data_IF_045658272425
#
_entry.id   IF_045658272425
#
_cell.length_a   1.000
_cell.length_b   1.000
_cell.length_c   1.000
_cell.angle_alpha   90.00
_cell.angle_beta   90.00
_cell.angle_gamma   90.00
#
_symmetry.space_group_name_H-M   'P 1'
#
loop_
_entity.id
_entity.type
_entity.pdbx_description
1 polymer ?
#
# COMPACT_ATOMS: atom_id res chain seq x y z
N UNK A 1 -14.95 27.85 -19.46
CA UNK A 1 -14.25 26.32 -19.39
C UNK A 1 -13.34 26.53 -18.02
N UNK A 2 -13.91 25.69 -16.78
CA UNK A 2 -13.11 25.71 -15.77
C UNK A 2 -12.10 24.56 -15.97
N UNK A 3 -11.00 24.79 -15.22
CA UNK A 3 -9.78 23.85 -15.85
C UNK A 3 -9.97 22.57 -15.06
N UNK A 4 -9.88 21.76 -15.26
CA UNK A 4 -9.62 20.18 -14.97
C UNK A 4 -8.14 19.78 -13.71
N UNK A 5 -9.07 20.10 -12.22
CA UNK A 5 -8.30 19.92 -11.34
C UNK A 5 -7.84 18.84 -10.59
N UNK A 6 -7.64 17.49 -11.62
CA UNK A 6 -7.47 16.34 -11.41
C UNK A 6 -5.81 15.66 -12.03
N UNK A 7 -4.90 16.36 -11.09
CA UNK A 7 -3.40 15.89 -12.01
C UNK A 7 -3.13 15.73 -10.22
N UNK A 8 -2.43 14.61 -10.44
CA UNK A 8 -1.65 14.40 -9.37
C UNK A 8 -0.54 15.07 -9.49
N UNK A 9 0.11 16.17 -8.55
CA UNK A 9 1.33 17.13 -8.68
C UNK A 9 2.10 15.99 -7.60
N UNK A 10 3.03 15.06 -8.06
CA UNK A 10 4.32 14.97 -8.10
C UNK A 10 5.16 15.32 -8.03
N UNK A 11 5.43 16.59 -7.19
CA UNK A 11 6.68 17.36 -6.95
C UNK A 11 7.46 16.52 -6.29
N UNK A 12 8.55 16.29 -7.40
CA UNK A 12 9.55 16.06 -6.93
C UNK A 12 10.88 17.22 -6.11
N UNK A 13 10.54 16.71 -4.52
CA UNK A 13 12.15 17.50 -4.05
C UNK A 13 11.83 19.55 -3.82
N UNK A 14 12.04 19.97 -2.70
CA UNK A 14 12.09 21.26 -2.52
C UNK A 14 11.28 22.38 -2.21
N UNK A 15 10.06 22.48 -1.21
CA UNK A 15 10.04 23.70 -0.99
C UNK A 15 10.47 24.57 0.14
N UNK A 16 10.39 25.90 -0.54
CA UNK A 16 10.58 27.22 0.20
C UNK A 16 9.48 27.76 1.61
N UNK A 17 9.87 27.59 2.07
CA UNK A 17 9.27 27.89 3.67
C UNK A 17 9.94 28.71 4.44
N UNK A 18 9.83 30.57 4.11
CA UNK A 18 9.82 31.48 4.43
C UNK A 18 11.30 32.27 4.35
N UNK A 19 11.84 33.68 4.45
CA UNK A 19 12.51 34.38 4.08
C UNK A 19 13.96 34.32 5.50
N UNK A 20 13.58 33.62 6.46
CA UNK A 20 14.62 33.80 7.67
C UNK A 20 14.99 32.59 7.76
N UNK A 21 16.23 31.93 7.86
CA UNK A 21 17.20 31.36 7.53
C UNK A 21 16.94 29.90 6.49
N UNK A 22 18.69 29.93 5.72
CA UNK A 22 18.97 29.40 4.64
C UNK A 22 18.89 27.71 4.61
N UNK A 23 18.02 27.43 5.42
CA UNK A 23 17.97 25.67 5.60
C UNK A 23 16.56 25.25 4.92
N UNK A 24 17.05 24.19 3.86
CA UNK A 24 16.34 23.88 2.74
C UNK A 24 15.79 22.73 3.53
N UNK A 25 14.42 23.21 4.10
CA UNK A 25 13.57 21.35 4.52
C UNK A 25 13.19 20.56 3.29
N UNK A 26 13.95 19.30 3.64
CA UNK A 26 13.29 18.52 2.43
C UNK A 26 12.29 17.77 2.91
N UNK A 27 11.48 17.78 2.24
CA UNK A 27 10.29 17.04 2.35
C UNK A 27 10.19 15.53 1.54
N UNK A 28 9.86 14.75 2.14
CA UNK A 28 10.02 13.06 2.02
C UNK A 28 9.05 13.08 1.09
N UNK A 29 7.62 13.36 1.54
CA UNK A 29 6.28 13.34 0.71
C UNK A 29 5.33 14.29 1.52
N UNK A 30 4.54 14.41 0.01
CA UNK A 30 3.50 15.03 0.31
C UNK A 30 2.14 14.84 -0.23
N UNK A 31 1.04 14.85 0.22
CA UNK A 31 -0.15 14.48 0.08
C UNK A 31 -1.23 15.49 0.51
N UNK A 32 -2.34 15.28 -0.42
CA UNK A 32 -3.57 16.39 -0.29
C UNK A 32 -4.98 15.76 0.13
N UNK A 33 -5.78 16.03 1.03
CA UNK A 33 -6.80 15.24 1.28
C UNK A 33 -8.05 16.61 0.92
N UNK A 34 -8.04 16.66 -0.81
CA UNK A 34 -8.64 18.08 -1.21
C UNK A 34 -9.91 18.05 -0.87
N UNK A 35 -11.21 17.72 -0.28
CA UNK A 35 -12.21 17.17 0.30
C UNK A 35 -12.06 17.95 1.76
N UNK A 36 -11.31 17.63 2.84
CA UNK A 36 -11.27 18.56 4.08
C UNK A 36 -10.41 19.51 4.16
N UNK A 37 -9.78 19.92 2.78
CA UNK A 37 -8.77 20.92 2.89
C UNK A 37 -7.53 20.66 3.58
N UNK A 38 -6.74 19.32 3.92
CA UNK A 38 -6.14 19.15 4.60
C UNK A 38 -5.09 18.86 3.43
N UNK A 39 -3.33 18.95 4.30
CA UNK A 39 -2.20 19.29 3.60
C UNK A 39 -1.84 18.37 4.83
N UNK A 40 -0.99 16.64 3.97
CA UNK A 40 0.34 15.85 4.80
C UNK A 40 1.34 15.71 4.45
N UNK A 41 2.61 16.33 5.37
CA UNK A 41 3.70 16.61 4.93
C UNK A 41 4.31 15.54 5.54
N UNK A 42 5.38 14.25 5.03
CA UNK A 42 6.34 13.51 5.82
C UNK A 42 7.58 14.58 5.83
N UNK A 43 8.40 14.95 7.02
CA UNK A 43 9.39 16.03 7.12
C UNK A 43 10.14 15.53 8.67
N UNK A 44 11.43 14.88 8.52
CA UNK A 44 12.01 15.15 9.52
C UNK A 44 11.78 13.98 10.66
N UNK A 45 11.31 13.06 10.13
CA UNK A 45 10.41 11.59 10.54
C UNK A 45 9.05 12.14 11.15
N UNK A 46 8.69 13.24 10.70
CA UNK A 46 7.30 13.07 10.96
C UNK A 46 6.07 13.34 10.25
N UNK A 47 4.98 13.12 10.37
CA UNK A 47 4.01 13.11 9.96
C UNK A 47 3.29 14.41 10.43
N UNK A 48 3.19 15.70 9.69
CA UNK A 48 2.36 17.08 9.76
C UNK A 48 1.27 17.23 8.52
N UNK A 49 0.21 17.77 9.77
CA UNK A 49 -1.13 17.71 9.06
C UNK A 49 -1.72 19.72 9.15
N UNK A 50 -1.17 20.34 7.93
CA UNK A 50 -1.46 21.21 7.79
C UNK A 50 -3.01 21.78 7.41
N UNK A 51 -3.79 22.55 7.84
CA UNK A 51 -5.27 23.21 7.50
C UNK A 51 -5.26 23.78 6.60
N UNK A 52 -5.48 24.23 5.78
CA UNK A 52 -5.25 24.78 4.32
C UNK A 52 -6.12 25.98 4.55
N UNK A 53 -7.01 26.14 5.55
CA UNK A 53 -8.20 27.11 5.63
C UNK A 53 -7.97 28.22 7.23
N UNK A 54 -7.22 27.29 7.39
CA UNK A 54 -6.48 28.14 8.46
C UNK A 54 -5.13 28.28 8.92
N UNK A 55 -4.62 27.45 7.91
CA UNK A 55 -3.18 27.70 7.88
C UNK A 55 -2.50 26.68 9.25
N UNK A 56 -3.23 26.42 10.27
CA UNK A 56 -2.86 25.70 11.12
C UNK A 56 -1.82 24.23 11.25
N UNK A 57 -1.01 24.01 12.17
CA UNK A 57 -0.27 23.13 11.52
C UNK A 57 -0.20 22.11 12.86
N UNK A 58 -0.41 20.65 12.87
CA UNK A 58 -0.23 19.73 14.13
C UNK A 58 1.18 18.75 13.78
N UNK A 59 1.72 17.93 14.29
CA UNK A 59 2.36 17.00 14.15
C UNK A 59 1.32 15.66 14.67
N UNK A 60 1.18 14.76 13.86
CA UNK A 60 0.24 13.64 13.82
C UNK A 60 0.84 12.83 14.24
N UNK A 61 2.15 12.76 13.81
CA UNK A 61 2.63 10.76 13.85
C UNK A 61 3.91 11.76 14.03
N UNK A 62 5.20 11.42 15.64
CA UNK A 62 6.52 11.81 15.70
C UNK A 62 7.37 10.63 15.97
N UNK A 63 8.65 10.35 15.13
CA UNK A 63 9.63 8.99 15.15
C UNK A 63 9.11 8.23 13.61
N UNK A 64 8.65 8.44 13.16
CA UNK A 64 8.79 7.97 11.60
C UNK A 64 9.86 7.42 11.21
N UNK A 65 9.98 6.05 11.03
CA UNK A 65 11.13 5.70 10.38
C UNK A 65 11.53 5.21 8.70
N UNK A 66 12.03 5.38 7.77
CA UNK A 66 12.12 5.28 6.54
C UNK A 66 11.21 3.84 5.95
N UNK A 67 10.76 3.04 5.22
CA UNK A 67 9.98 2.00 4.77
C UNK A 67 9.45 1.38 6.48
N UNK A 68 9.01 2.27 7.34
CA UNK A 68 8.14 1.79 8.69
C UNK A 68 6.54 2.26 8.17
N UNK A 69 6.57 3.44 7.08
CA UNK A 69 5.05 3.41 6.54
C UNK A 69 4.43 3.31 5.89
N UNK A 70 3.72 3.09 5.01
CA UNK A 70 2.64 3.50 3.94
C UNK A 70 1.38 4.17 3.81
N UNK A 71 1.17 4.95 2.70
CA UNK A 71 -0.25 5.66 2.46
C UNK A 71 -0.96 4.98 1.13
N UNK A 72 -2.00 5.03 1.60
CA UNK A 72 -3.45 4.55 0.39
C UNK A 72 -2.77 5.50 -0.60
N UNK A 73 -3.21 4.92 -2.38
CA UNK A 73 -3.65 5.38 -3.16
C UNK A 73 -4.01 6.67 -2.94
N UNK A 74 -5.41 6.78 -2.31
CA UNK A 74 -6.30 7.50 -2.17
C UNK A 74 -5.98 8.48 -1.60
N UNK A 75 -4.73 8.72 -0.64
CA UNK A 75 -4.63 9.53 0.62
C UNK A 75 -5.65 9.42 1.45
N UNK A 76 -6.42 8.48 2.02
CA UNK A 76 -7.32 8.12 2.84
C UNK A 76 -7.11 7.64 3.96
N UNK A 77 -5.61 6.56 3.54
CA UNK A 77 -5.08 5.47 4.56
C UNK A 77 -3.76 5.94 5.19
N UNK A 78 -3.59 6.35 6.25
CA UNK A 78 -2.04 5.50 6.56
C UNK A 78 -1.96 4.95 7.71
N UNK A 79 -0.77 4.17 7.14
CA UNK A 79 -0.03 2.93 8.62
C UNK A 79 1.20 3.22 8.84
N UNK A 80 1.72 2.77 9.88
CA UNK A 80 2.94 3.07 10.35
C UNK A 80 3.41 2.20 11.16
N UNK A 81 4.34 1.66 11.69
CA UNK A 81 5.04 0.62 12.68
C UNK A 81 5.60 2.33 13.85
N UNK A 82 5.47 2.15 15.03
CA UNK A 82 5.65 2.72 15.99
C UNK A 82 7.03 1.59 16.76
N UNK A 83 8.22 2.00 16.56
CA UNK A 83 8.88 0.89 16.81
C UNK A 83 10.26 2.05 16.92
N UNK A 84 11.27 1.96 17.63
CA UNK A 84 12.75 2.35 18.22
C UNK A 84 13.50 1.90 17.25
N UNK A 85 13.33 0.88 16.24
CA UNK A 85 14.27 0.15 15.18
C UNK A 85 13.07 0.02 14.19
N UNK A 86 13.70 0.20 12.84
CA UNK A 86 13.17 -0.52 11.39
C UNK A 86 12.47 -1.80 11.83
N UNK A 87 10.81 -1.94 11.64
CA UNK A 87 10.45 -3.27 11.73
C UNK A 87 9.80 -3.85 13.19
N UNK A 88 10.92 -3.17 14.45
CA UNK A 88 11.10 -3.85 15.18
C UNK A 88 9.89 -3.66 16.47
N UNK A 89 8.39 -4.07 15.86
CA UNK A 89 6.70 -4.46 16.56
C UNK A 89 6.43 -5.03 15.61
N UNK A 90 5.68 -5.92 16.93
CA UNK A 90 4.32 -6.50 16.76
C UNK A 90 3.20 -5.89 16.16
N UNK A 91 2.93 -4.80 16.47
CA UNK A 91 1.84 -3.85 16.01
C UNK A 91 1.82 -2.79 14.72
N UNK A 92 1.07 -2.42 13.97
CA UNK A 92 0.90 -1.61 13.49
C UNK A 92 0.36 -0.52 13.45
N UNK A 93 -0.16 0.54 13.07
CA UNK A 93 -1.05 1.69 13.41
C UNK A 93 -1.40 1.89 12.26
N UNK A 94 -2.83 1.94 12.10
CA UNK A 94 -3.54 2.58 10.56
C UNK A 94 -4.51 3.62 10.99
N UNK A 95 -4.36 4.75 10.23
CA UNK A 95 -5.37 5.98 10.59
C UNK A 95 -6.37 6.50 9.18
N UNK A 96 -7.29 6.88 9.57
CA UNK A 96 -7.90 6.90 8.51
C UNK A 96 -8.04 8.82 8.66
N UNK A 97 -7.21 8.83 7.56
CA UNK A 97 -6.57 10.48 7.11
C UNK A 97 -7.90 11.58 7.08
N UNK A 98 -8.95 11.59 7.01
CA UNK A 98 -10.18 11.76 6.81
C UNK A 98 -10.42 12.40 8.14
N UNK A 99 -11.11 11.41 9.11
CA UNK A 99 -11.53 11.42 10.66
C UNK A 99 -10.89 11.75 11.39
N UNK A 100 -9.46 11.07 10.97
CA UNK A 100 -8.35 11.30 12.32
C UNK A 100 -8.77 9.68 12.98
N UNK A 101 -9.46 8.58 12.73
CA UNK A 101 -9.61 8.10 13.35
C UNK A 101 -8.20 6.83 13.46
N UNK A 102 -7.74 6.36 14.05
CA UNK A 102 -6.70 5.27 14.54
C UNK A 102 -7.04 3.83 14.97
N UNK A 103 -6.39 2.87 14.34
CA UNK A 103 -6.72 1.44 15.02
C UNK A 103 -5.26 1.10 15.05
N UNK A 104 -5.53 -0.51 15.81
CA UNK A 104 -3.56 -0.95 16.05
C UNK A 104 -3.78 -1.98 15.55
N UNK A 105 -3.16 -2.84 14.55
CA UNK A 105 -2.98 -4.05 14.07
C UNK A 105 -2.34 -4.63 14.72
N UNK A 106 -2.40 -5.94 15.98
CA UNK A 106 -1.72 -6.81 16.38
C UNK A 106 -0.86 -7.96 16.68
N UNK A 107 -0.34 -8.77 16.11
CA UNK A 107 0.12 -10.24 16.46
C UNK A 107 0.73 -10.77 17.65
N UNK A 108 0.26 -11.73 18.37
CA UNK A 108 0.81 -12.40 19.15
C UNK A 108 1.71 -12.94 19.04
N UNK A 109 2.83 -13.44 19.79
CA UNK A 109 4.16 -14.35 19.41
C UNK A 109 5.38 -13.25 19.31
N UNK A 110 6.70 -14.09 18.82
CA UNK A 110 7.89 -13.56 18.82
C UNK A 110 7.69 -12.92 17.29
N UNK A 111 6.98 -12.10 16.84
CA UNK A 111 6.84 -11.59 15.05
C UNK A 111 7.23 -10.12 15.54
N UNK A 112 7.56 -9.90 14.39
CA UNK A 112 7.49 -8.08 13.70
C UNK A 112 6.64 -8.12 12.35
N UNK A 113 5.95 -6.69 12.49
CA UNK A 113 5.06 -6.19 11.35
C UNK A 113 6.08 -5.37 10.82
N UNK A 114 5.35 -5.36 9.02
CA UNK A 114 6.00 -4.61 8.06
C UNK A 114 4.71 -4.23 7.29
N UNK A 115 4.51 -2.80 7.29
CA UNK A 115 3.64 -2.40 6.22
C UNK A 115 3.97 -2.56 4.81
N UNK A 116 3.18 -2.60 4.29
CA UNK A 116 3.70 -2.98 2.79
C UNK A 116 3.08 -2.29 1.96
N UNK A 117 2.04 -2.07 2.08
CA UNK A 117 0.85 -1.16 1.11
C UNK A 117 -0.60 -1.20 1.08
N UNK A 118 -1.14 -0.41 0.11
CA UNK A 118 -2.68 -0.82 0.11
C UNK A 118 -3.14 -1.28 -1.69
N UNK A 119 -4.42 -1.98 -1.54
CA UNK A 119 -4.92 -2.43 -2.72
C UNK A 119 -6.24 -2.19 -2.82
N UNK A 120 -7.02 -1.16 -3.69
CA UNK A 120 -8.47 -0.58 -3.48
C UNK A 120 -8.51 0.18 -1.65
N UNK A 121 -7.61 0.40 -1.25
CA UNK A 121 -7.44 0.82 0.00
C UNK A 121 -7.64 0.06 1.25
N UNK A 122 -7.60 -1.45 0.98
CA UNK A 122 -7.63 -2.32 1.89
C UNK A 122 -6.41 -2.81 2.14
N UNK A 123 -5.76 -2.72 4.04
CA UNK A 123 -4.57 -2.72 4.32
C UNK A 123 -3.48 -3.64 3.85
N UNK A 124 -2.45 -4.04 3.25
CA UNK A 124 -1.52 -4.98 2.92
C UNK A 124 -0.49 -4.75 4.18
N UNK A 125 0.08 -5.71 5.32
CA UNK A 125 1.20 -6.18 5.84
C UNK A 125 1.32 -7.68 5.54
N UNK A 126 3.07 -7.81 5.74
CA UNK A 126 3.50 -8.83 5.79
C UNK A 126 3.99 -8.93 7.66
N UNK A 127 4.25 -10.72 8.26
CA UNK A 127 4.49 -11.07 9.06
C UNK A 127 5.55 -11.68 9.34
N UNK A 128 6.99 -11.27 9.81
CA UNK A 128 7.72 -11.92 10.28
C UNK A 128 8.47 -12.60 12.00
N UNK A 129 9.03 -13.87 11.51
CA UNK A 129 9.59 -14.33 13.13
C UNK A 129 10.69 -13.47 13.22
N UNK A 130 10.65 -12.77 14.71
CA UNK A 130 11.67 -11.72 14.92
C UNK A 130 12.99 -12.28 14.92
N UNK A 131 13.33 -13.20 15.37
CA UNK A 131 14.48 -13.92 14.99
C UNK A 131 15.35 -14.32 13.09
N UNK A 132 14.00 -14.10 12.65
CA UNK A 132 14.44 -14.24 11.03
C UNK A 132 14.97 -12.75 10.62
N UNK A 133 14.43 -11.83 11.43
CA UNK A 133 14.95 -10.15 10.91
C UNK A 133 16.09 -9.83 11.42
N UNK A 134 16.79 -9.57 9.93
CA UNK A 134 18.09 -9.13 10.33
C UNK A 134 18.73 -7.79 9.62
N UNK A 135 19.45 -7.32 10.40
CA UNK A 135 20.43 -6.03 9.38
C UNK A 135 21.29 -6.68 8.98
N UNK A 136 21.93 -6.24 7.63
CA UNK A 136 22.90 -6.70 6.65
C UNK A 136 23.75 -5.75 6.90
N UNK A 137 25.27 -6.26 6.49
CA UNK A 137 26.70 -5.29 6.23
C UNK A 137 26.19 -3.92 6.37
N UNK A 138 25.60 -3.94 5.11
CA UNK A 138 25.22 -2.67 3.94
C UNK A 138 24.19 -1.52 5.06
N UNK A 139 22.97 -2.14 5.89
CA UNK A 139 22.34 -1.07 6.83
C UNK A 139 20.92 -2.02 6.17
N UNK A 140 20.39 -2.41 5.10
CA UNK A 140 20.01 -3.41 4.63
C UNK A 140 19.38 -4.06 5.34
N UNK A 141 17.55 -3.78 5.82
CA UNK A 141 16.75 -4.52 6.76
C UNK A 141 16.42 -5.77 6.02
N UNK A 142 17.03 -7.27 5.74
CA UNK A 142 16.33 -8.62 5.43
C UNK A 142 15.02 -9.10 6.37
N UNK A 143 13.92 -8.26 5.95
CA UNK A 143 12.70 -9.48 6.78
C UNK A 143 12.26 -10.22 5.71
N UNK A 144 12.06 -11.59 5.95
CA UNK A 144 11.96 -12.57 5.67
C UNK A 144 9.73 -13.18 5.94
N UNK A 145 9.16 -12.71 5.42
CA UNK A 145 7.93 -12.34 5.82
C UNK A 145 7.42 -13.98 5.62
N UNK A 146 6.67 -14.39 6.85
CA UNK A 146 6.38 -16.08 6.86
C UNK A 146 4.69 -15.67 6.03
N UNK A 147 4.09 -14.80 6.14
CA UNK A 147 2.54 -14.77 6.07
C UNK A 147 2.53 -13.41 5.73
N UNK A 148 1.76 -12.98 4.19
CA UNK A 148 0.73 -11.46 3.87
C UNK A 148 -0.54 -11.86 4.36
N UNK A 149 -1.18 -10.88 5.16
CA UNK A 149 -2.42 -10.59 5.55
C UNK A 149 -2.69 -9.29 4.85
N UNK A 150 -4.10 -8.80 4.41
CA UNK A 150 -4.98 -8.13 3.65
C UNK A 150 -6.10 -8.01 4.57
N UNK A 151 -6.21 -6.28 4.98
CA UNK A 151 -7.56 -6.17 5.79
C UNK A 151 -8.29 -5.05 5.47
N UNK A 152 -9.23 -5.27 5.59
CA UNK A 152 -10.67 -4.86 5.17
C UNK A 152 -10.61 -3.46 5.98
N UNK A 153 -10.15 -2.17 5.48
CA UNK A 153 -10.42 -1.11 5.80
C UNK A 153 -11.59 -0.12 5.36
N UNK A 154 -12.78 -0.46 4.80
CA UNK A 154 -14.27 -0.07 4.60
C UNK A 154 -15.03 0.19 5.94
N UNK A 155 -14.92 -0.94 6.65
CA UNK A 155 -15.44 -1.26 7.51
C UNK A 155 -14.66 -1.09 9.12
N UNK A 156 -15.35 -0.72 10.35
CA UNK A 156 -14.73 -0.56 11.61
C UNK A 156 -14.59 -1.70 12.04
N UNK A 157 -14.83 -2.81 11.61
CA UNK A 157 -14.55 -4.23 11.87
C UNK A 157 -12.62 -4.24 11.84
N UNK A 158 -12.26 -3.73 10.61
CA UNK A 158 -11.07 -4.44 10.20
C UNK A 158 -10.22 -5.66 9.88
N UNK A 159 -11.32 -5.87 9.58
CA UNK A 159 -11.56 -7.86 9.32
C UNK A 159 -10.21 -8.15 8.40
N UNK A 160 -9.29 -9.42 8.46
CA UNK A 160 -8.66 -10.31 7.82
C UNK A 160 -9.58 -10.80 6.63
N UNK A 161 -9.39 -10.03 5.66
CA UNK A 161 -9.88 -10.63 4.49
C UNK A 161 -9.46 -11.61 3.38
N UNK A 162 -7.85 -11.00 3.68
CA UNK A 162 -7.17 -12.44 2.94
C UNK A 162 -6.01 -12.86 3.65
N UNK A 163 -5.56 -14.21 3.69
CA UNK A 163 -4.07 -14.21 4.73
C UNK A 163 -3.45 -14.99 3.46
N UNK A 164 -1.93 -14.80 3.01
CA UNK A 164 -1.40 -15.91 2.30
C UNK A 164 -0.22 -15.86 2.55
N UNK A 165 0.01 -17.11 2.23
CA UNK A 165 1.31 -18.32 3.24
C UNK A 165 2.17 -18.66 1.71
N UNK A 166 3.31 -18.50 1.49
CA UNK A 166 4.03 -19.12 0.69
C UNK A 166 3.95 -20.86 1.04
N UNK A 167 3.85 -21.67 -0.08
CA UNK A 167 4.10 -22.88 0.15
C UNK A 167 5.70 -23.17 0.60
N UNK A 168 6.42 -22.84 -0.10
CA UNK A 168 7.84 -22.75 0.38
C UNK A 168 8.83 -21.11 0.53
N UNK A 169 9.62 -21.47 1.38
CA UNK A 169 10.43 -20.14 1.78
C UNK A 169 9.30 -19.32 2.58
N UNK A 170 10.14 -17.56 2.15
CA UNK A 170 9.74 -16.76 2.96
C UNK A 170 9.19 -15.65 1.57
N UNK A 171 8.51 -14.32 2.18
CA UNK A 171 8.16 -13.31 0.97
C UNK A 171 9.03 -12.17 1.25
N UNK A 172 9.79 -11.11 0.11
CA UNK A 172 10.73 -10.62 0.74
C UNK A 172 10.05 -9.43 0.53
N UNK A 173 9.35 -9.42 -1.10
CA UNK A 173 8.84 -7.81 -0.92
C UNK A 173 7.02 -8.04 -1.98
N UNK A 174 6.52 -7.36 -1.79
CA UNK A 174 5.35 -7.46 -2.87
C UNK A 174 5.52 -5.92 -4.00
N UNK A 175 4.92 -6.25 -4.79
CA UNK A 175 4.72 -5.21 -5.50
C UNK A 175 2.68 -4.79 -6.28
N UNK A 176 1.95 -4.10 -6.12
CA UNK A 176 0.57 -3.88 -6.50
C UNK A 176 0.35 -3.03 -7.61
N UNK A 177 -0.41 -4.14 -8.72
CA UNK A 177 -0.78 -3.08 -9.97
C UNK A 177 -1.91 -3.82 -9.95
N UNK A 178 -3.24 -2.48 -9.76
CA UNK A 178 -4.84 -2.66 -9.64
C UNK A 178 -4.86 -3.76 -8.73
N UNK A 179 -5.84 -4.80 -8.97
CA UNK A 179 -6.02 -5.97 -7.88
C UNK A 179 -5.21 -6.90 -8.00
N UNK A 180 -4.00 -7.08 -8.64
CA UNK A 180 -3.28 -7.99 -8.51
C UNK A 180 -1.45 -7.73 -7.08
N UNK A 181 -1.35 -8.50 -6.61
CA UNK A 181 -0.62 -8.48 -6.03
C UNK A 181 0.89 -9.90 -6.40
N UNK A 182 1.49 -8.97 -7.12
CA UNK A 182 2.87 -9.79 -7.23
C UNK A 182 3.82 -10.17 -6.22
N UNK A 183 4.21 -11.57 -5.75
CA UNK A 183 4.95 -11.43 -4.60
C UNK A 183 6.04 -11.97 -4.63
N UNK A 184 7.55 -11.53 -4.25
CA UNK A 184 8.88 -11.91 -4.41
C UNK A 184 8.93 -12.71 -3.17
N UNK A 185 9.39 -14.44 -3.85
CA UNK A 185 9.87 -15.45 -2.73
C UNK A 185 10.93 -15.33 -2.80
N UNK A 186 11.94 -16.13 -1.56
CA UNK A 186 12.94 -16.03 -1.11
C UNK A 186 13.06 -17.55 -0.22
N UNK A 187 14.37 -18.13 -0.18
CA UNK A 187 14.68 -19.29 0.24
C UNK A 187 15.92 -18.57 1.31
N UNK A 188 15.88 -20.10 2.55
CA UNK A 188 16.98 -20.31 2.82
C UNK A 188 18.28 -20.88 2.55
N UNK A 189 19.32 -20.16 2.27
CA UNK A 189 20.51 -20.96 1.72
C UNK A 189 21.83 -20.57 2.35
N UNK A 190 22.43 -21.74 2.97
CA UNK A 190 23.90 -21.25 3.84
C UNK A 190 23.69 -20.17 4.29
N UNK A 191 22.05 -20.73 5.18
CA UNK A 191 21.96 -19.47 6.27
C UNK A 191 21.83 -17.90 6.55
N UNK A 192 21.47 -18.21 4.82
CA UNK A 192 20.80 -16.44 4.40
C UNK A 192 19.89 -16.65 3.94
N UNK A 193 18.89 -15.59 3.26
CA UNK A 193 18.12 -15.94 2.59
C UNK A 193 18.13 -15.26 0.94
N UNK A 194 18.00 -16.02 0.30
CA UNK A 194 17.91 -15.79 -1.35
C UNK A 194 16.73 -15.88 -2.08
N UNK A 195 16.75 -14.65 -2.99
CA UNK A 195 15.60 -14.85 -4.05
C UNK A 195 15.12 -16.06 -4.89
N UNK A 196 14.45 -16.27 -4.87
CA UNK A 196 13.43 -17.72 -5.66
C UNK A 196 12.63 -17.98 -6.45
N UNK A 197 12.18 -17.00 -6.88
CA UNK A 197 10.93 -17.03 -7.39
C UNK A 197 10.23 -16.03 -7.20
N UNK A 198 8.77 -15.91 -7.97
CA UNK A 198 7.56 -14.94 -7.78
C UNK A 198 6.19 -15.99 -7.18
N UNK A 199 4.96 -15.15 -6.86
CA UNK A 199 3.64 -15.71 -6.67
C UNK A 199 2.71 -14.18 -7.02
N UNK A 200 1.69 -14.89 -7.26
CA UNK A 200 0.64 -13.57 -6.99
C UNK A 200 -0.44 -14.55 -6.59
N UNK A 201 -0.96 -13.21 -5.96
CA UNK A 201 -2.52 -13.10 -5.14
C UNK A 201 -3.43 -12.31 -5.69
N UNK A 202 -4.29 -13.03 -6.60
CA UNK A 202 -5.79 -11.92 -7.12
C UNK A 202 -6.59 -11.41 -5.71
N UNK A 203 -6.64 -9.97 -5.37
CA UNK A 203 -7.51 -9.33 -4.57
C UNK A 203 -9.15 -9.18 -4.83
N UNK A 204 -9.27 -9.25 -6.46
CA UNK A 204 -10.41 -9.62 -6.99
C UNK A 204 -11.55 -10.91 -6.27
N UNK A 205 -12.56 -10.84 -5.60
CA UNK A 205 -13.47 -12.25 -5.87
C UNK A 205 -13.71 -12.10 -7.30
N UNK A 206 -13.62 -13.10 -7.69
CA UNK A 206 -14.25 -13.33 -9.56
C UNK A 206 -15.40 -13.13 -9.37
N UNK A 207 -15.73 -11.64 -9.94
CA UNK A 207 -17.30 -11.49 -9.58
C UNK A 207 -18.22 -12.63 -10.92
N UNK A 208 -18.59 -13.53 -10.23
CA UNK A 208 -19.42 -14.50 -10.18
C UNK A 208 -20.69 -14.24 -10.58
N UNK A 209 -20.62 -12.62 -10.77
CA UNK A 209 -21.95 -12.20 -11.55
C UNK A 209 -21.75 -11.54 -12.58
N UNK A 210 -20.49 -11.53 -13.36
CA UNK A 210 -20.54 -10.93 -14.76
C UNK A 210 -20.69 -11.81 -15.34
N UNK A 211 -21.88 -11.86 -16.19
CA UNK A 211 -22.30 -12.83 -17.55
C UNK A 211 -21.45 -12.69 -18.74
N UNK A 212 -20.22 -11.29 -18.63
CA UNK A 212 -19.26 -10.93 -20.17
C UNK A 212 -18.48 -10.44 -19.29
N UNK A 213 -17.41 -11.42 -19.97
CA UNK A 213 -15.80 -11.00 -19.66
C UNK A 213 -15.43 -10.40 -20.94
N UNK A 214 -14.45 -9.63 -20.47
CA UNK A 214 -13.59 -8.25 -21.40
C UNK A 214 -12.56 -9.00 -21.56
N UNK A 215 -12.08 -9.16 -22.47
CA UNK A 215 -10.66 -9.93 -22.65
C UNK A 215 -9.48 -8.93 -23.65
N UNK A 216 -8.74 -8.44 -23.27
CA UNK A 216 -7.70 -7.72 -24.22
C UNK A 216 -6.70 -8.27 -24.87
N UNK A 217 -6.07 -8.70 -26.02
CA UNK A 217 -5.13 -9.35 -26.77
C UNK A 217 -4.38 -8.33 -27.66
N UNK A 218 -3.22 -8.03 -27.54
CA UNK A 218 -2.16 -7.68 -28.19
C UNK A 218 -1.69 -8.35 -29.11
N UNK A 219 -2.08 -8.28 -30.93
CA UNK A 219 -1.81 -8.95 -31.78
C UNK A 219 -0.48 -8.77 -32.20
N UNK A 220 0.23 -9.14 -33.42
CA UNK A 220 1.97 -8.83 -33.28
C UNK A 220 1.79 -7.93 -34.75
N UNK A 221 0.72 -7.29 -34.93
CA UNK A 221 0.58 -6.24 -35.59
C UNK A 221 0.50 -4.92 -34.78
N UNK A 222 0.21 -5.03 -33.12
CA UNK A 222 0.53 -3.66 -32.29
C UNK A 222 -1.32 -3.66 -32.47
N UNK A 223 -2.43 -4.05 -32.79
CA UNK A 223 -3.35 -3.72 -32.32
C UNK A 223 -3.95 -4.57 -30.92
N UNK A 224 -4.79 -3.40 -30.52
CA UNK A 224 -5.88 -4.02 -29.23
C UNK A 224 -6.62 -5.01 -29.69
N UNK A 225 -6.90 -6.14 -29.70
CA UNK A 225 -8.18 -6.74 -29.73
C UNK A 225 -9.03 -6.89 -28.13
N UNK A 226 -10.14 -7.18 -28.62
CA UNK A 226 -10.83 -7.18 -27.60
C UNK A 226 -11.98 -7.93 -28.08
N UNK A 227 -11.68 -8.96 -26.63
CA UNK A 227 -12.81 -10.69 -26.78
C UNK A 227 -13.81 -10.31 -25.87
N UNK A 228 -14.91 -10.42 -25.95
CA UNK A 228 -15.78 -10.73 -24.95
C UNK A 228 -16.34 -12.14 -24.85
N UNK A 229 -16.30 -12.80 -24.12
CA UNK A 229 -16.50 -13.71 -23.80
C UNK A 229 -17.91 -14.36 -22.86
N UNK A 230 -18.70 -14.83 -23.14
CA UNK A 230 -19.91 -15.46 -22.36
C UNK A 230 -20.16 -16.63 -21.67
N UNK A 231 -20.55 -16.07 -20.86
CA UNK A 231 -20.91 -18.03 -19.57
C UNK A 231 -21.59 -18.25 -20.31
N UNK A 232 -21.92 -19.38 -20.35
CA UNK A 232 -22.60 -20.84 -20.94
C UNK A 232 -23.92 -20.48 -20.84
N UNK A 233 -24.01 -19.83 -19.75
CA UNK A 233 -25.78 -19.85 -19.42
C UNK A 233 -26.33 -18.38 -19.76
N UNK A 234 -25.95 -17.31 -20.88
CA UNK A 234 -26.08 -16.50 -21.07
C UNK A 234 -26.66 -16.89 -22.26
N UNK A 235 -28.03 -16.57 -22.05
CA UNK A 235 -29.37 -17.03 -23.40
C UNK A 235 -29.03 -15.45 -24.31
N UNK A 236 -28.53 -15.30 -25.68
CA UNK A 236 -28.48 -13.78 -25.75
C UNK A 236 -30.09 -13.44 -26.11
N UNK A 237 -30.86 -12.71 -25.88
CA UNK A 237 -32.06 -11.76 -25.84
C UNK A 237 -32.04 -11.35 -27.41
N UNK A 238 -32.79 -11.88 -28.50
CA UNK A 238 -33.08 -10.84 -29.49
C UNK A 238 -32.73 -9.76 -30.03
N UNK A 239 -31.71 -9.40 -30.05
CA UNK A 239 -31.66 -8.20 -30.46
C UNK A 239 -32.51 -7.23 -31.86
N UNK A 240 -32.77 -6.25 -30.77
CA UNK A 240 -33.88 -5.57 -31.87
C UNK A 240 -33.45 -4.39 -32.42
N UNK A 241 -32.71 -4.54 -33.95
CA UNK A 241 -32.31 -3.40 -34.84
C UNK A 241 -33.14 -2.42 -35.21
N UNK A 242 -33.25 -1.30 -34.69
CA UNK A 242 -33.86 -0.08 -35.03
C UNK A 242 -33.21 0.38 -36.06
#
# INVERSE_FOLDING_TARGET
>A
CAPDVDRDYHIPGRAWLGPERGERCEYTEVRRNAEQGLLYLIMDEKLYQVNLDTLSTKIVVDGLKENCYKISQSNQYFAWVDADREYASASIQLMNLNDGSAYKISESGNVYLRPLGFIDNDFIYGVAKADEVSVGAAGNTQFPMMTLKIVDTSEDSHRIIKEYQPKKGRVDSISVEDYTITVQLMKKSGGQFLLSGTDTIMNREADTDTKIAVESTATDLKETQYQLTMKKDAEPKKVKMI
#
